data_IF_252913447456
#
_entry.id   IF_252913447456
#
_cell.length_a   1.000
_cell.length_b   1.000
_cell.length_c   1.000
_cell.angle_alpha   90.00
_cell.angle_beta   90.00
_cell.angle_gamma   90.00
#
_symmetry.space_group_name_H-M   'P 1'
#
loop_
_entity.id
_entity.type
_entity.pdbx_description
1 polymer ?
#
# COMPACT_ATOMS: atom_id res chain seq x y z
N UNK A 1 13.00 -7.14 -9.97
CA UNK A 1 13.28 -6.71 -8.94
C UNK A 1 13.34 -7.17 -7.56
N UNK A 2 11.95 -7.54 -7.16
CA UNK A 2 11.17 -7.70 -6.08
C UNK A 2 12.17 -9.43 -5.56
N UNK A 3 12.15 -9.97 -6.29
CA UNK A 3 13.17 -11.53 -5.59
C UNK A 3 14.49 -10.98 -5.06
N UNK A 4 14.91 -9.97 -5.98
CA UNK A 4 16.52 -9.12 -5.40
C UNK A 4 16.23 -8.40 -3.70
N UNK A 5 15.15 -8.16 -3.65
CA UNK A 5 14.64 -7.08 -2.53
C UNK A 5 14.38 -8.39 -1.05
N UNK A 6 13.60 -9.08 -1.57
CA UNK A 6 13.35 -10.58 -0.92
C UNK A 6 14.56 -11.19 0.26
N UNK A 7 15.92 -11.13 -1.48
CA UNK A 7 17.07 -11.84 -0.52
C UNK A 7 17.87 -11.14 0.38
N UNK A 8 17.46 -10.08 0.16
CA UNK A 8 18.65 -8.91 0.95
C UNK A 8 18.41 -8.89 2.32
N UNK A 9 16.70 -9.66 3.05
CA UNK A 9 16.80 -9.49 4.64
C UNK A 9 16.76 -8.07 4.72
N UNK A 10 16.48 -7.31 4.25
CA UNK A 10 16.79 -5.48 4.39
C UNK A 10 15.88 -5.00 5.96
N UNK A 11 16.14 -4.34 6.82
CA UNK A 11 15.30 -4.37 7.78
C UNK A 11 14.31 -3.05 7.37
N UNK A 12 14.29 -2.57 5.98
CA UNK A 12 13.77 -1.50 6.07
C UNK A 12 13.58 -1.46 4.63
N UNK A 13 11.85 -1.60 3.57
CA UNK A 13 11.85 -1.35 2.58
C UNK A 13 11.00 -0.48 1.77
N UNK A 14 11.49 0.12 0.81
CA UNK A 14 10.80 0.95 -0.14
C UNK A 14 10.20 0.23 -1.39
N UNK A 15 8.81 0.17 -1.72
CA UNK A 15 8.12 -0.48 -2.94
C UNK A 15 7.66 0.31 -3.28
N UNK A 16 7.94 0.71 -4.71
CA UNK A 16 7.68 1.60 -5.28
C UNK A 16 6.96 1.11 -6.89
N UNK A 17 5.62 1.65 -6.79
CA UNK A 17 4.71 1.11 -8.22
C UNK A 17 5.24 -0.31 -7.99
N UNK A 18 5.78 -1.62 -7.30
CA UNK A 18 6.23 -2.73 -7.80
C UNK A 18 5.92 -3.29 -8.49
N UNK A 19 4.56 -3.26 -8.73
CA UNK A 19 3.05 -4.30 -9.81
C UNK A 19 2.61 -3.39 -10.41
N UNK A 20 2.65 -2.47 -10.98
CA UNK A 20 2.51 -1.44 -12.59
C UNK A 20 2.43 -2.78 -13.30
N UNK A 21 1.71 -2.88 -14.06
CA UNK A 21 1.52 -3.45 -15.44
C UNK A 21 1.50 -5.12 -14.85
N UNK A 22 1.51 -5.64 -13.93
CA UNK A 22 0.98 -6.76 -13.65
C UNK A 22 -0.11 -7.38 -13.56
N UNK A 23 -0.62 -8.45 -14.32
CA UNK A 23 -2.02 -9.15 -14.28
C UNK A 23 -2.55 -9.48 -12.99
N UNK A 24 -4.03 -9.60 -12.69
CA UNK A 24 -4.72 -9.18 -11.37
C UNK A 24 -4.03 -10.23 -10.40
N UNK A 25 -4.17 -11.43 -11.31
CA UNK A 25 -3.77 -12.57 -10.18
C UNK A 25 -2.80 -12.73 -9.63
N UNK A 26 -1.55 -12.31 -10.77
CA UNK A 26 0.13 -12.51 -10.32
C UNK A 26 0.32 -11.38 -9.44
N UNK A 27 -0.26 -9.80 -9.52
CA UNK A 27 -0.14 -9.35 -8.49
C UNK A 27 -0.84 -9.49 -6.87
N UNK A 28 -1.72 -10.51 -7.50
CA UNK A 28 -2.27 -10.86 -5.66
C UNK A 28 -0.98 -11.54 -4.94
N UNK A 29 -0.84 -12.67 -5.96
CA UNK A 29 0.60 -13.63 -5.30
C UNK A 29 1.51 -13.28 -4.81
N UNK A 30 1.96 -12.24 -5.73
CA UNK A 30 3.15 -11.30 -5.47
C UNK A 30 2.97 -10.56 -3.84
N UNK A 31 1.58 -9.94 -3.80
CA UNK A 31 1.28 -9.53 -2.48
C UNK A 31 1.93 -9.86 -1.49
N UNK A 32 0.55 -11.52 -1.64
CA UNK A 32 0.87 -12.82 -0.66
C UNK A 32 1.98 -12.88 -0.07
N UNK A 33 2.99 -13.24 -1.51
CA UNK A 33 4.47 -13.61 -1.14
C UNK A 33 4.87 -12.44 -0.33
N UNK A 34 5.06 -11.34 -0.12
CA UNK A 34 5.48 -9.97 0.06
C UNK A 34 5.13 -9.96 1.70
N UNK A 35 3.65 -9.86 1.50
CA UNK A 35 3.62 -10.34 2.99
C UNK A 35 3.88 -11.62 4.06
N UNK A 36 3.73 -12.82 3.11
CA UNK A 36 4.33 -13.78 4.23
C UNK A 36 5.87 -13.39 4.39
N UNK A 37 6.80 -12.74 3.84
CA UNK A 37 8.48 -12.95 3.97
C UNK A 37 8.59 -11.43 4.74
N UNK A 38 7.84 -10.47 4.86
CA UNK A 38 8.16 -9.91 5.17
C UNK A 38 7.91 -9.27 6.95
N UNK A 39 6.58 -9.71 7.12
CA UNK A 39 5.89 -9.85 8.33
C UNK A 39 6.09 -10.72 9.19
N UNK A 40 7.31 -11.42 9.26
CA UNK A 40 8.06 -12.43 10.38
C UNK A 40 9.36 -12.08 10.40
N UNK A 41 9.85 -10.78 9.65
CA UNK A 41 11.01 -10.62 10.40
C UNK A 41 11.09 -9.18 11.17
N UNK A 42 9.81 -8.67 11.56
CA UNK A 42 9.78 -6.90 12.13
C UNK A 42 10.38 -5.87 10.73
N UNK A 43 10.07 -6.17 9.64
CA UNK A 43 10.40 -5.14 8.95
C UNK A 43 9.95 -4.08 8.76
N UNK A 44 10.36 -2.92 8.31
CA UNK A 44 9.16 -1.71 8.11
C UNK A 44 9.50 -1.93 6.73
N UNK A 45 8.14 -1.64 5.91
CA UNK A 45 7.22 -0.97 4.56
C UNK A 45 7.08 0.46 4.43
N UNK A 46 7.84 0.41 3.47
CA UNK A 46 7.09 1.60 2.71
C UNK A 46 6.39 1.76 1.08
N UNK A 47 5.45 2.39 1.09
CA UNK A 47 4.78 1.27 -0.24
C UNK A 47 4.31 2.52 -0.75
N UNK A 48 4.90 2.77 -2.27
CA UNK A 48 3.91 4.04 -3.05
C UNK A 48 2.97 3.13 -4.11
N UNK A 49 1.94 3.29 -4.17
CA UNK A 49 0.98 2.95 -5.00
C UNK A 49 -0.23 3.55 -5.36
N UNK A 50 -0.50 2.88 -6.27
CA UNK A 50 -1.43 3.87 -7.05
C UNK A 50 -2.91 2.77 -7.07
N UNK A 51 -2.66 1.89 -6.53
CA UNK A 51 -3.69 0.48 -6.46
C UNK A 51 -4.05 0.62 -4.68
N UNK A 52 -5.63 0.76 -4.52
CA UNK A 52 -6.20 0.55 -3.38
C UNK A 52 -6.02 -0.27 -2.53
N UNK A 53 -6.59 -1.78 -2.95
CA UNK A 53 -5.96 -2.65 -2.53
C UNK A 53 -4.93 -3.12 -1.94
N UNK A 54 -3.69 -2.24 -2.36
CA UNK A 54 -2.62 -2.58 -1.57
C UNK A 54 -2.13 -1.63 -0.87
N UNK A 55 -2.94 -0.95 -0.28
CA UNK A 55 -2.67 0.45 0.93
C UNK A 55 -3.39 0.21 2.00
N UNK A 56 -5.17 -0.78 1.50
CA UNK A 56 -5.76 -0.89 2.65
C UNK A 56 -5.47 -1.65 3.76
N UNK A 57 -4.53 -2.61 3.92
CA UNK A 57 -3.49 -3.33 4.81
C UNK A 57 -2.65 -3.23 5.27
N UNK A 58 -2.35 -1.20 5.32
CA UNK A 58 -1.26 -0.66 5.44
C UNK A 58 -1.54 -0.42 7.30
N UNK A 59 -1.17 -0.45 7.96
CA UNK A 59 -1.19 0.42 9.23
C UNK A 59 -1.48 1.76 9.56
N UNK A 60 -0.88 2.41 8.89
CA UNK A 60 -0.88 4.08 8.47
C UNK A 60 -0.86 4.03 6.79
N UNK A 61 -1.68 5.59 6.64
CA UNK A 61 -1.56 5.64 4.91
C UNK A 61 -1.49 7.29 5.08
N UNK A 62 -0.23 7.62 4.31
CA UNK A 62 -0.19 9.31 3.87
C UNK A 62 -0.44 9.15 2.56
N UNK A 63 -1.21 10.60 2.34
CA UNK A 63 -1.56 10.79 1.03
C UNK A 63 -0.94 12.31 0.62
N UNK A 64 -0.28 12.36 -0.33
CA UNK A 64 0.60 13.52 -0.65
C UNK A 64 -0.45 13.83 -1.63
N UNK A 65 -0.82 15.58 -2.34
CA UNK A 65 -1.69 16.12 -3.04
C UNK A 65 -0.78 17.50 -3.03
N UNK A 66 -0.11 17.80 -4.21
CA UNK A 66 0.37 19.02 -5.01
C UNK A 66 1.74 19.33 -4.10
N UNK A 67 2.93 17.95 -3.55
CA UNK A 67 4.48 18.20 -2.92
C UNK A 67 3.67 18.65 -1.49
N UNK A 68 2.41 18.09 -0.94
CA UNK A 68 2.32 18.10 0.71
C UNK A 68 1.69 17.36 1.03
N UNK A 69 1.83 16.76 2.53
CA UNK A 69 0.92 15.99 3.43
C UNK A 69 -0.20 16.46 3.52
N UNK A 70 -1.66 15.72 3.01
CA UNK A 70 -3.00 16.15 2.90
C UNK A 70 -3.63 15.25 3.56
N UNK A 71 -3.42 14.08 4.12
CA UNK A 71 -4.08 13.08 5.09
C UNK A 71 -2.85 12.04 5.45
N UNK A 72 -3.25 12.07 6.65
CA UNK A 72 -2.05 10.56 7.65
C UNK A 72 -2.91 10.21 8.96
N UNK A 73 -3.20 9.19 8.64
CA UNK A 73 -3.60 8.39 9.57
C UNK A 73 -4.11 6.90 9.34
N UNK A 74 -4.40 5.97 10.03
CA UNK A 74 -4.68 4.40 9.80
C UNK A 74 -6.11 4.49 8.69
N UNK A 75 -6.32 3.71 8.17
CA UNK A 75 -6.97 3.46 7.08
C UNK A 75 -8.59 3.59 7.32
N UNK A 76 -8.97 3.02 8.67
CA UNK A 76 -10.05 3.20 9.04
C UNK A 76 -10.55 5.07 9.39
N UNK A 77 -9.60 5.55 9.93
CA UNK A 77 -10.13 7.06 9.93
C UNK A 77 -9.87 7.74 8.92
N UNK A 78 -8.74 7.51 8.28
CA UNK A 78 -8.76 8.22 7.15
C UNK A 78 -10.15 7.84 6.05
N UNK A 79 -10.68 6.87 5.90
CA UNK A 79 -12.41 6.41 5.24
C UNK A 79 -13.38 7.26 6.10
N UNK A 80 -13.19 7.61 7.34
CA UNK A 80 -13.95 8.14 8.53
C UNK A 80 -14.48 9.31 8.05
N UNK A 81 -12.97 10.32 7.75
CA UNK A 81 -13.21 11.85 7.37
C UNK A 81 -14.33 12.10 6.19
N UNK A 82 -15.03 13.00 6.83
CA UNK A 82 -16.21 13.30 5.31
C UNK A 82 -15.61 14.61 4.59
N UNK A 83 -15.99 13.59 3.12
CA UNK A 83 -15.49 14.33 2.03
C UNK A 83 -13.80 14.55 2.10
N UNK A 84 -12.96 13.41 2.80
CA UNK A 84 -11.70 13.13 2.58
C UNK A 84 -10.85 12.24 1.31
N UNK A 85 -9.57 13.25 0.88
CA UNK A 85 -9.06 12.97 -0.19
C UNK A 85 -8.76 11.45 -0.44
N UNK A 86 -8.65 10.45 0.23
CA UNK A 86 -8.38 8.94 0.60
C UNK A 86 -9.57 8.27 0.52
N UNK A 87 -10.24 9.06 0.87
CA UNK A 87 -11.78 8.05 0.76
C UNK A 87 -11.98 8.52 -0.76
N UNK A 88 -12.28 9.62 -1.13
CA UNK A 88 -12.36 10.00 -2.68
C UNK A 88 -11.57 8.67 -3.67
N UNK A 89 -10.01 8.52 -3.24
CA UNK A 89 -9.19 7.61 -4.15
C UNK A 89 -9.44 6.35 -3.77
N UNK A 90 -10.16 6.12 -2.75
CA UNK A 90 -10.89 4.33 -2.36
C UNK A 90 -12.32 4.56 -3.28
N UNK A 91 -12.94 5.29 -3.28
CA UNK A 91 -14.76 4.93 -4.78
C UNK A 91 -13.78 4.93 -5.97
N UNK A 92 -12.76 5.96 -6.17
CA UNK A 92 -12.76 5.93 -7.68
C UNK A 92 -11.64 4.50 -8.30
N UNK A 93 -11.20 3.84 -7.24
CA UNK A 93 -10.72 2.66 -7.44
C UNK A 93 -11.70 1.49 -7.01
N UNK A 94 -12.99 1.67 -6.97
CA UNK A 94 -13.91 0.85 -6.70
C UNK A 94 -13.66 -0.08 -5.49
N UNK A 95 -12.88 0.17 -4.81
CA UNK A 95 -12.97 -0.42 -3.51
C UNK A 95 -13.79 0.02 -1.91
N UNK A 96 -14.98 -0.31 -2.29
CA UNK A 96 -15.72 -0.71 -1.36
C UNK A 96 -15.32 -1.59 -0.30
N UNK A 97 -15.37 -0.79 0.88
CA UNK A 97 -15.14 -1.68 1.82
C UNK A 97 -15.86 -2.94 2.31
N UNK A 98 -15.61 -4.04 2.29
CA UNK A 98 -16.21 -5.50 2.83
C UNK A 98 -17.68 -5.26 4.14
#
# INVERSE_FOLDING_TARGET
CIARALLRKSKVVVLDEATANIDGDTDRLIQDTLRANFDHDNVTKLVIAHRVHTILDSDRILVLQDGSVVEFDTPAALLAIENGVFKALAAHAGATLP
#
